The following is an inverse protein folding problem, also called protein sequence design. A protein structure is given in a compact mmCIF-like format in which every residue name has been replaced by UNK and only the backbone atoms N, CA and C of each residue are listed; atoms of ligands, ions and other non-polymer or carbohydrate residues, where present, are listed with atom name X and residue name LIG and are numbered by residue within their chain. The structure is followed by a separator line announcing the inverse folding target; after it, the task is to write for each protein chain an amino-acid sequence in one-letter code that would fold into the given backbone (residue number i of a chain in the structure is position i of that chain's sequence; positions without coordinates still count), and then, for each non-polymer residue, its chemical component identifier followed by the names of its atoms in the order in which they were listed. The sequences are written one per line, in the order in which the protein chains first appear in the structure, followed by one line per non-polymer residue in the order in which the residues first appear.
data_IF_123868686223
#
_entry.id   IF_123868686223
#
_cell.length_a   1.000
_cell.length_b   1.000
_cell.length_c   1.000
_cell.angle_alpha   90.00
_cell.angle_beta   90.00
_cell.angle_gamma   90.00
#
_symmetry.space_group_name_H-M   'P 1'
#
loop_
_entity.id
_entity.type
_entity.pdbx_description
1 polymer ?
#
# COMPACT_ATOMS: atom_id res chain seq x y z
N UNK A 1 2.48 -10.34 -16.78
CA UNK A 1 1.73 -11.50 -16.41
C UNK A 1 2.21 -12.68 -16.41
N UNK A 2 2.90 -13.34 -16.03
CA UNK A 2 3.33 -14.80 -15.69
C UNK A 2 2.47 -16.17 -14.93
N UNK A 3 1.43 -15.37 -14.63
CA UNK A 3 0.07 -16.31 -13.99
C UNK A 3 0.43 -15.99 -12.36
N UNK A 4 1.45 -15.26 -11.54
CA UNK A 4 2.04 -15.73 -10.78
C UNK A 4 1.27 -14.35 -9.77
N UNK A 5 1.08 -14.03 -8.64
CA UNK A 5 0.80 -13.01 -7.80
C UNK A 5 1.76 -12.63 -7.28
N UNK A 6 2.02 -11.67 -7.80
CA UNK A 6 2.98 -9.79 -7.48
C UNK A 6 2.31 -9.52 -6.23
N UNK A 7 3.37 -8.44 -5.14
CA UNK A 7 2.69 -8.15 -3.93
C UNK A 7 3.13 -6.57 -4.29
N UNK A 8 2.40 -6.03 -3.90
CA UNK A 8 2.44 -4.45 -3.76
C UNK A 8 2.51 -3.81 -2.50
N UNK A 9 3.55 -3.38 -1.60
CA UNK A 9 4.21 -3.19 -1.07
C UNK A 9 4.22 -1.58 -0.45
N UNK A 10 2.87 -0.71 -0.23
CA UNK A 10 3.23 0.65 0.83
C UNK A 10 4.45 0.65 1.48
N UNK A 11 4.67 1.91 1.77
CA UNK A 11 5.45 2.27 2.89
C UNK A 11 5.66 3.75 3.08
N UNK A 12 6.67 4.32 3.73
CA UNK A 12 6.75 5.78 4.22
C UNK A 12 7.61 6.33 2.69
N UNK A 13 7.73 6.35 2.24
CA UNK A 13 8.37 7.12 1.21
C UNK A 13 9.87 7.14 0.89
N UNK A 14 10.50 7.97 0.26
CA UNK A 14 11.81 8.42 0.06
C UNK A 14 12.24 9.49 0.72
N UNK A 15 10.73 10.57 0.49
CA UNK A 15 11.04 12.01 1.05
C UNK A 15 10.66 12.27 2.03
N UNK A 16 11.41 11.65 2.99
CA UNK A 16 11.16 12.23 4.40
C UNK A 16 13.05 12.85 5.39
N UNK A 17 12.93 13.47 6.59
CA UNK A 17 14.00 13.49 7.00
C UNK A 17 14.53 11.76 7.65
N UNK A 18 14.20 10.65 7.33
CA UNK A 18 14.92 9.63 7.61
C UNK A 18 15.46 9.25 6.61
N UNK A 19 16.51 8.96 6.36
CA UNK A 19 16.89 8.63 5.84
C UNK A 19 17.34 6.85 5.19
N UNK A 20 17.48 6.25 4.01
CA UNK A 20 17.22 4.93 3.91
C UNK A 20 18.99 4.81 3.48
N UNK A 21 19.37 3.44 3.75
CA UNK A 21 20.76 2.73 3.12
C UNK A 21 21.80 2.98 4.48
N UNK A 22 22.82 2.41 4.28
CA UNK A 22 23.64 1.82 5.91
C UNK A 22 23.86 2.66 6.56
N UNK A 23 23.52 3.74 6.14
CA UNK A 23 24.58 4.91 7.68
C UNK A 23 23.39 6.13 8.22
N UNK A 24 22.46 5.91 8.19
CA UNK A 24 21.36 6.62 9.10
C UNK A 24 19.65 5.98 9.16
N UNK A 25 19.69 4.78 9.14
CA UNK A 25 18.83 3.91 9.70
C UNK A 25 17.36 4.69 10.69
N UNK A 26 16.12 4.20 11.04
CA UNK A 26 15.51 4.74 11.93
C UNK A 26 15.58 3.27 12.79
N UNK A 27 15.57 3.62 14.04
CA UNK A 27 15.63 2.71 14.87
C UNK A 27 14.27 3.38 15.97
N UNK A 28 13.60 1.98 16.65
CA UNK A 28 12.72 2.28 17.57
C UNK A 28 13.49 1.23 18.26
N UNK A 29 13.41 2.02 20.29
CA UNK A 29 13.63 1.16 20.99
C UNK A 29 12.29 0.61 21.93
N UNK A 30 11.92 -0.62 22.18
CA UNK A 30 10.36 -0.43 22.73
C UNK A 30 10.84 -1.36 24.07
N UNK A 31 9.67 -1.53 24.64
CA UNK A 31 9.73 -1.99 25.90
C UNK A 31 9.36 -1.18 27.06
N UNK A 32 8.97 -1.54 28.19
CA UNK A 32 9.53 -0.88 29.74
C UNK A 32 9.91 0.35 30.12
N UNK A 33 10.29 1.07 29.81
CA UNK A 33 12.11 1.83 29.46
C UNK A 33 11.62 2.54 31.00
N UNK A 34 10.17 2.95 31.16
CA UNK A 34 9.71 3.76 32.80
C UNK A 34 9.92 3.23 33.51
N UNK A 35 9.76 1.77 33.88
CA UNK A 35 9.73 0.55 34.56
C UNK A 35 8.37 1.11 35.61
N UNK A 36 7.24 1.10 34.71
CA UNK A 36 6.04 1.59 35.28
C UNK A 36 4.87 0.49 34.97
N UNK A 37 5.50 -0.68 33.85
CA UNK A 37 4.27 -1.39 33.69
C UNK A 37 3.62 -1.39 32.35
N UNK A 38 4.60 -0.22 31.84
CA UNK A 38 3.59 0.46 30.30
C UNK A 38 5.02 0.08 29.23
N UNK A 39 4.38 0.08 27.87
CA UNK A 39 5.37 -0.01 27.16
C UNK A 39 5.30 0.98 26.36
N UNK A 40 6.72 1.49 26.17
CA UNK A 40 6.86 2.40 25.68
C UNK A 40 7.80 2.39 24.44
N UNK A 41 8.17 3.19 23.63
CA UNK A 41 8.67 3.50 22.10
C UNK A 41 8.93 4.81 21.51
N UNK A 42 10.60 4.34 21.86
CA UNK A 42 11.59 5.45 21.74
C UNK A 42 11.86 5.24 20.33
N UNK A 43 11.99 6.90 19.37
CA UNK A 43 12.66 6.61 18.45
C UNK A 43 13.77 7.13 18.60
N UNK A 44 14.96 6.42 17.74
CA UNK A 44 16.30 6.79 17.90
C UNK A 44 17.02 6.97 16.15
N UNK A 45 17.94 7.37 16.12
CA UNK A 45 19.02 7.61 14.85
C UNK A 45 20.43 7.16 15.84
N UNK A 46 20.99 6.70 14.40
CA UNK A 46 22.43 5.95 14.45
C UNK A 46 23.33 7.19 14.33
N UNK A 47 23.97 7.78 15.02
CA UNK A 47 24.82 8.34 14.28
C UNK A 47 26.23 7.94 14.20
N UNK A 48 26.43 8.26 13.04
CA UNK A 48 27.96 7.87 12.11
C UNK A 48 29.00 8.16 12.90
N UNK A 49 29.06 9.67 13.23
CA UNK A 49 29.96 9.96 13.64
C UNK A 49 30.72 9.81 15.25
N UNK A 50 29.60 9.56 16.16
CA UNK A 50 29.91 8.94 17.07
C UNK A 50 30.10 7.26 17.33
N UNK A 51 29.08 6.44 15.90
CA UNK A 51 29.04 5.37 15.99
C UNK A 51 27.65 5.04 17.81
N UNK A 52 26.75 5.64 17.86
CA UNK A 52 26.17 6.09 18.87
C UNK A 52 24.72 5.98 18.48
N UNK A 53 23.59 5.46 19.13
CA UNK A 53 22.04 5.64 19.01
C UNK A 53 21.78 6.91 19.68
N UNK A 54 21.54 7.28 19.04
CA UNK A 54 20.85 9.15 19.61
C UNK A 54 19.69 9.00 20.19
N UNK A 55 18.78 9.69 20.69
CA UNK A 55 17.14 10.06 20.58
C UNK A 55 17.15 11.06 19.83
N UNK A 56 15.81 10.79 18.94
CA UNK A 56 14.90 11.72 18.14
C UNK A 56 13.96 12.74 18.26
N UNK A 57 14.08 12.19 19.70
CA UNK A 57 12.56 13.40 20.18
C UNK A 57 13.47 14.54 20.81
N UNK A 58 12.86 15.56 21.15
CA UNK A 58 13.41 16.65 21.72
C UNK A 58 13.17 16.32 23.25
N UNK A 59 14.31 16.61 24.39
CA UNK A 59 13.86 16.86 25.58
C UNK A 59 12.86 16.94 26.10
N UNK A 60 11.99 18.15 25.63
CA UNK A 60 10.68 18.47 26.49
C UNK A 60 9.54 17.54 25.84
N UNK A 61 9.70 17.06 24.70
CA UNK A 61 8.80 15.71 24.88
C UNK A 61 8.87 14.53 25.55
N UNK A 62 10.26 14.11 25.96
CA UNK A 62 10.42 12.99 26.71
C UNK A 62 10.28 13.27 27.89
N UNK A 63 10.83 14.73 28.82
CA UNK A 63 10.55 14.66 29.84
C UNK A 63 9.06 14.72 30.38
N UNK A 64 8.30 14.31 29.33
CA UNK A 64 6.43 14.15 29.81
C UNK A 64 6.24 12.55 30.32
N UNK A 65 7.04 11.86 29.57
CA UNK A 65 6.99 10.76 29.75
C UNK A 65 7.87 9.85 31.09
N UNK A 66 9.38 10.71 30.89
CA UNK A 66 10.51 10.70 32.08
C UNK A 66 10.84 11.62 32.43
N UNK A 67 10.22 11.82 33.57
CA UNK A 67 10.55 13.46 34.25
C UNK A 67 11.95 13.27 35.04
N UNK A 68 12.48 12.29 35.13
CA UNK A 68 13.78 12.44 35.48
C UNK A 68 14.80 12.78 34.51
N UNK A 69 14.43 13.01 33.50
CA UNK A 69 15.56 13.89 32.35
C UNK A 69 15.81 15.27 32.77
N UNK A 70 15.08 15.68 33.46
CA UNK A 70 15.34 17.38 33.89
C UNK A 70 15.65 17.29 34.58
N UNK A 71 16.04 16.01 35.71
CA UNK A 71 16.95 16.51 37.30
C UNK A 71 18.45 15.97 35.84
N UNK A 72 18.59 14.65 35.93
CA UNK A 72 20.02 14.61 34.72
C UNK A 72 20.24 15.51 33.56
N UNK A 73 19.48 16.31 32.88
CA UNK A 73 20.15 17.13 32.10
C UNK A 73 19.36 18.33 32.24
N UNK A 74 19.99 19.11 33.02
CA UNK A 74 19.48 20.40 33.19
C UNK A 74 19.80 21.67 32.12
N UNK A 75 20.31 21.11 31.03
CA UNK A 75 20.78 21.63 29.69
C UNK A 75 19.96 20.98 28.32
N UNK A 76 19.29 21.45 27.11
CA UNK A 76 18.82 20.80 26.35
C UNK A 76 20.56 20.52 25.32
N UNK A 77 21.42 21.36 25.69
CA UNK A 77 23.15 20.97 24.81
C UNK A 77 23.34 19.57 26.08
N UNK A 78 22.80 19.37 26.63
CA UNK A 78 23.62 18.25 27.70
C UNK A 78 22.92 17.14 26.98
N UNK A 79 21.86 16.93 27.22
CA UNK A 79 20.42 15.92 26.51
C UNK A 79 21.23 15.95 25.14
N UNK A 80 20.98 16.90 24.50
CA UNK A 80 21.57 16.46 22.37
C UNK A 80 22.78 16.21 22.56
N UNK A 81 23.97 15.81 23.60
CA UNK A 81 25.10 15.18 23.22
C UNK A 81 25.14 13.88 23.46
N UNK A 82 24.27 13.57 24.44
CA UNK A 82 24.40 12.07 25.20
C UNK A 82 23.60 10.96 24.53
N UNK A 83 23.61 10.05 24.59
CA UNK A 83 23.46 8.88 23.67
C UNK A 83 22.31 8.27 24.84
N UNK A 84 21.40 7.37 24.22
CA UNK A 84 20.02 6.75 24.66
C UNK A 84 20.50 5.77 25.95
N UNK A 85 21.78 4.97 25.82
CA UNK A 85 22.42 4.55 26.67
C UNK A 85 22.86 5.64 27.90
N UNK A 86 23.39 6.73 27.40
CA UNK A 86 23.65 7.43 28.89
C UNK A 86 21.85 8.59 29.24
N UNK A 87 21.58 8.59 28.57
CA UNK A 87 19.68 8.83 29.02
C UNK A 87 19.03 8.13 29.90
N UNK A 88 18.99 6.76 29.38
CA UNK A 88 18.24 5.56 29.77
C UNK A 88 18.59 4.75 30.86
N UNK A 89 20.37 4.81 31.15
CA UNK A 89 21.07 4.12 31.93
C UNK A 89 20.76 2.67 32.06
N UNK A 90 20.46 1.97 33.12
CA UNK A 90 19.94 0.06 32.80
C UNK A 90 18.57 0.48 32.52
N UNK A 91 17.90 1.03 32.42
CA UNK A 91 16.55 1.25 31.92
C UNK A 91 16.34 0.63 30.36
N UNK A 92 17.09 0.32 29.99
CA UNK A 92 17.14 -0.02 28.41
C UNK A 92 17.53 -1.88 28.68
N UNK A 93 17.86 -2.56 29.37
CA UNK A 93 17.99 -3.49 29.65
C UNK A 93 16.97 -4.80 29.08
N UNK A 94 16.01 -4.58 29.57
CA UNK A 94 14.81 -5.26 28.92
C UNK A 94 13.80 -4.65 27.21
N UNK A 95 14.34 -3.77 26.53
CA UNK A 95 14.14 -3.14 25.72
C UNK A 95 14.24 -3.90 24.79
N UNK A 96 13.61 -3.78 23.43
CA UNK A 96 14.03 -4.64 21.95
C UNK A 96 14.26 -3.28 20.97
N UNK A 97 14.99 -3.66 20.21
CA UNK A 97 15.58 -2.83 19.26
C UNK A 97 15.11 -3.46 17.76
N UNK A 98 14.33 -2.49 17.49
CA UNK A 98 13.95 -2.40 15.78
C UNK A 98 14.32 -1.52 14.76
N UNK A 99 14.64 -2.24 13.94
CA UNK A 99 15.48 -1.43 12.50
C UNK A 99 14.71 -1.27 11.47
N UNK A 100 14.24 -0.08 11.20
CA UNK A 100 13.65 0.00 9.47
C UNK A 100 15.13 -0.01 8.31
N UNK A 101 15.10 -0.97 7.80
CA UNK A 101 15.77 -1.25 6.25
C UNK A 101 15.48 -0.37 5.04
N UNK A 102 14.21 -0.48 5.11
CA UNK A 102 13.68 -0.07 3.98
C UNK A 102 12.85 0.72 4.13
N UNK A 103 12.54 2.08 3.37
CA UNK A 103 11.62 3.15 3.08
C UNK A 103 10.71 3.67 2.00
N UNK A 104 11.19 2.32 1.12
CA UNK A 104 10.70 2.55 -0.53
C UNK A 104 9.76 2.11 -0.25
N UNK A 105 8.81 2.72 -0.96
CA UNK A 105 7.15 1.63 -1.76
C UNK A 105 7.85 1.35 -3.21
N UNK A 106 7.44 -0.60 -2.79
CA UNK A 106 7.73 -1.07 -3.69
C UNK A 106 6.57 -2.51 -4.72
N UNK A 107 7.02 -2.85 -5.79
CA UNK A 107 6.25 -4.28 -6.27
C UNK A 107 7.43 -5.10 -5.70
N UNK A 108 7.16 -6.01 -5.41
CA UNK A 108 7.62 -7.83 -5.00
C UNK A 108 7.26 -8.71 -6.34
N UNK A 109 7.82 -8.89 -7.27
CA UNK A 109 7.71 -9.54 -8.20
C UNK A 109 8.16 -10.78 -8.18
N UNK A 110 7.18 -11.88 -8.20
CA UNK A 110 7.26 -13.62 -7.61
C UNK A 110 8.10 -13.89 -8.96
N UNK A 111 9.16 -14.46 -8.61
CA UNK A 111 9.89 -15.00 -9.32
C UNK A 111 10.11 -16.69 -9.33
N UNK A 112 9.33 -17.07 -8.15
CA UNK A 112 8.92 -18.68 -7.78
C UNK A 112 9.86 -19.39 -6.93
N UNK A 113 9.29 -19.29 -5.68
CA UNK A 113 10.62 -19.41 -4.69
C UNK A 113 11.50 -18.06 -4.49
N UNK A 114 11.09 -16.87 -4.76
CA UNK A 114 12.00 -15.64 -4.38
C UNK A 114 10.65 -14.68 -4.84
N UNK A 115 10.78 -13.19 -4.30
CA UNK A 115 10.47 -12.13 -4.44
C UNK A 115 11.40 -11.10 -5.28
N UNK A 116 11.51 -10.60 -6.44
CA UNK A 116 12.98 -9.55 -6.38
C UNK A 116 11.42 -8.07 -6.39
N UNK A 117 12.44 -7.19 -5.24
CA UNK A 117 12.00 -5.68 -5.18
C UNK A 117 12.37 -5.07 -6.38
N UNK A 118 11.11 -4.51 -6.48
CA UNK A 118 11.38 -3.30 -7.46
C UNK A 118 11.13 -1.89 -7.02
N UNK A 119 11.74 -0.91 -6.79
CA UNK A 119 10.76 0.43 -6.21
C UNK A 119 10.36 0.96 -7.28
N UNK A 120 8.92 1.72 -6.94
CA UNK A 120 7.89 2.55 -7.45
C UNK A 120 8.83 3.34 -8.04
N UNK A 121 8.03 4.33 -8.53
CA UNK A 121 8.45 5.71 -9.74
C UNK A 121 8.87 6.16 -8.12
N UNK A 122 9.05 7.66 -8.88
CA UNK A 122 9.54 8.30 -7.82
C UNK A 122 8.51 9.30 -7.25
N UNK A 123 7.48 9.24 -7.97
CA UNK A 123 6.30 10.02 -7.66
C UNK A 123 5.61 9.33 -6.53
N UNK A 124 5.54 8.24 -6.31
CA UNK A 124 5.28 7.05 -5.57
C UNK A 124 6.05 7.23 -4.01
N UNK A 125 7.25 7.41 -3.92
CA UNK A 125 8.35 7.77 -2.86
C UNK A 125 7.75 9.39 -2.22
N UNK A 126 7.37 10.09 -3.02
CA UNK A 126 7.05 11.88 -2.03
C UNK A 126 6.93 11.95 -0.76
N UNK A 127 5.40 10.38 -0.45
CA UNK A 127 4.72 10.57 0.24
C UNK A 127 4.62 9.54 0.85
N UNK A 128 4.20 8.90 2.58
CA UNK A 128 3.63 7.88 2.46
C UNK A 128 2.35 6.98 2.19
N UNK A 129 2.22 6.25 1.45
CA UNK A 129 1.31 5.49 1.34
C UNK A 129 0.49 3.97 1.85
N UNK A 130 -0.38 4.57 2.16
CA UNK A 130 -1.81 3.77 3.32
C UNK A 130 -2.38 3.01 2.69
N UNK A 131 -2.81 3.09 0.86
CA UNK A 131 -3.80 1.97 0.58
C UNK A 131 -3.21 1.77 -0.44
N UNK A 132 -3.62 1.12 -1.33
CA UNK A 132 -3.19 0.97 -2.99
C UNK A 132 -4.50 -0.39 -3.41
N UNK A 133 -4.48 0.12 -4.66
CA UNK A 133 -6.07 -1.01 -5.53
C UNK A 133 -5.21 -0.85 -6.82
N UNK A 134 -5.75 -2.32 -7.43
CA UNK A 134 -5.16 -2.58 -8.88
C UNK A 134 -6.37 -2.52 -9.18
N UNK A 135 -6.34 -2.01 -10.82
CA UNK A 135 -7.43 -2.19 -11.99
C UNK A 135 -6.37 -2.13 -13.77
N UNK A 136 -7.37 -2.76 -14.61
CA UNK A 136 -6.75 -1.85 -15.15
C UNK A 136 -8.05 -0.82 -16.07
N UNK A 137 -7.21 0.59 -15.08
CA UNK A 137 -7.78 1.84 -15.91
C UNK A 137 -7.92 2.30 -17.03
N UNK A 138 -6.94 1.80 -18.32
CA UNK A 138 -6.60 2.40 -19.18
C UNK A 138 -7.33 1.36 -20.30
N UNK A 139 -8.00 0.21 -20.07
CA UNK A 139 -8.35 -0.84 -20.91
C UNK A 139 -7.22 -1.49 -21.18
N UNK A 140 -5.47 -1.52 -21.52
CA UNK A 140 -4.60 -1.81 -22.03
C UNK A 140 -4.62 -3.59 -22.10
N UNK A 141 -5.28 -3.92 -20.96
CA UNK A 141 -4.94 -5.41 -20.65
C UNK A 141 -3.75 -5.57 -19.66
N UNK A 142 -3.32 -4.40 -19.18
CA UNK A 142 -2.42 -4.83 -17.74
C UNK A 142 -2.55 -4.07 -16.53
N UNK A 143 -2.61 -4.19 -15.15
CA UNK A 143 -2.89 -4.23 -14.12
C UNK A 143 -2.15 -2.63 -13.88
N UNK A 144 -2.57 -1.89 -13.37
CA UNK A 144 -2.41 -0.60 -13.00
C UNK A 144 -2.72 -0.50 -11.87
N UNK A 145 -2.02 0.59 -10.99
CA UNK A 145 -2.47 0.98 -9.73
C UNK A 145 -2.61 2.03 -8.95
N UNK A 146 -3.61 2.27 -8.41
CA UNK A 146 -3.84 3.63 -7.95
C UNK A 146 -3.11 3.69 -6.06
N UNK A 147 -2.36 4.80 -5.90
CA UNK A 147 -1.67 4.65 -4.41
C UNK A 147 -2.60 5.88 -3.54
N UNK A 148 -3.29 5.31 -2.23
CA UNK A 148 -3.53 6.33 -1.58
C UNK A 148 -2.47 6.83 -0.75
N UNK A 149 -2.76 8.40 -0.48
CA UNK A 149 -0.95 8.97 0.06
C UNK A 149 -1.44 10.09 0.70
N UNK A 150 -0.15 10.89 1.75
CA UNK A 150 -0.32 11.43 2.53
C UNK A 150 -0.39 10.99 4.14
N UNK A 151 0.32 11.89 4.87
CA UNK A 151 -0.09 11.32 6.76
C UNK A 151 0.32 12.50 7.38
N UNK A 152 -1.00 13.32 7.78
CA UNK A 152 -0.49 14.37 8.78
C UNK A 152 -1.12 13.75 10.15
N UNK A 153 -0.57 12.83 11.01
CA UNK A 153 -0.22 12.53 12.12
C UNK A 153 0.80 12.69 12.53
N UNK A 154 1.53 13.80 12.11
CA UNK A 154 3.20 13.65 12.26
C UNK A 154 3.16 14.59 13.69
N UNK A 155 4.57 14.89 14.22
CA UNK A 155 4.98 15.86 15.67
C UNK A 155 4.79 17.12 15.20
N UNK A 156 4.73 17.78 15.71
CA UNK A 156 4.75 19.33 15.77
C UNK A 156 6.19 19.57 15.32
N UNK A 157 6.87 18.72 15.36
CA UNK A 157 8.73 18.98 15.09
C UNK A 157 8.53 18.80 13.52
N UNK A 158 8.27 17.37 13.12
CA UNK A 158 8.06 16.91 11.83
C UNK A 158 7.17 17.41 10.73
N UNK A 159 7.99 17.43 9.43
CA UNK A 159 6.88 18.04 8.31
C UNK A 159 5.73 17.44 8.03
N UNK A 160 4.91 17.61 7.48
CA UNK A 160 3.47 17.19 7.26
C UNK A 160 4.45 16.18 5.95
N UNK A 161 3.41 15.06 5.44
CA UNK A 161 4.14 14.16 4.74
C UNK A 161 2.82 14.55 3.78
N UNK A 162 2.78 15.37 2.60
CA UNK A 162 1.54 16.29 2.25
C UNK A 162 1.63 16.44 0.64
N UNK A 163 2.96 15.54 -0.04
CA UNK A 163 3.35 16.15 -1.20
C UNK A 163 2.65 15.13 -2.58
N UNK A 164 1.22 14.35 -1.91
CA UNK A 164 0.80 13.72 -2.47
C UNK A 164 -1.22 14.25 -2.73
N UNK A 165 -1.16 14.38 -4.20
CA UNK A 165 -2.28 14.44 -4.70
C UNK A 165 -3.67 12.70 -4.86
N UNK A 166 -3.11 11.40 -4.72
CA UNK A 166 -3.58 10.46 -5.13
C UNK A 166 -2.93 10.40 -6.44
N UNK A 167 -2.26 9.03 -6.37
CA UNK A 167 -1.32 8.60 -7.54
C UNK A 167 -1.83 7.35 -8.36
N UNK A 168 -1.67 7.50 -9.78
CA UNK A 168 -2.21 6.44 -10.59
C UNK A 168 -1.10 6.24 -11.53
N UNK A 169 -0.54 5.02 -11.55
CA UNK A 169 0.67 4.22 -12.25
C UNK A 169 -0.25 3.38 -13.03
N UNK A 170 0.31 3.42 -14.29
CA UNK A 170 -0.26 2.34 -15.81
C UNK A 170 1.18 1.53 -15.40
N UNK A 171 0.80 0.41 -15.62
CA UNK A 171 1.78 -0.93 -15.53
C UNK A 171 1.99 -1.31 -17.19
N UNK A 172 3.15 -1.80 -17.58
CA UNK A 172 3.48 -2.36 -18.39
C UNK A 172 3.57 -3.71 -18.48
N UNK A 173 2.49 -4.53 -17.81
CA UNK A 173 2.84 -6.05 -17.18
C UNK A 173 3.69 -6.49 -16.78
N UNK A 174 5.03 -6.02 -16.70
CA UNK A 174 6.37 -6.77 -16.21
C UNK A 174 7.13 -5.95 -15.07
N UNK A 175 5.74 -5.21 -14.66
CA UNK A 175 6.56 -4.54 -13.03
C UNK A 175 7.20 -3.19 -13.27
N UNK A 176 7.29 -2.67 -14.43
CA UNK A 176 7.06 -1.51 -14.85
C UNK A 176 5.71 -0.54 -14.43
N UNK A 177 6.39 0.83 -14.11
CA UNK A 177 5.23 1.76 -13.97
C UNK A 177 5.31 2.97 -14.37
N UNK A 178 4.65 3.76 -14.64
CA UNK A 178 4.62 4.92 -15.17
C UNK A 178 3.48 5.77 -14.25
N UNK A 179 3.90 7.10 -14.21
CA UNK A 179 3.12 8.27 -13.17
C UNK A 179 2.41 8.41 -14.29
N UNK A 180 1.03 9.15 -13.64
CA UNK A 180 -0.10 9.70 -14.50
C UNK A 180 -0.44 10.88 -13.32
N UNK A 181 -0.03 12.01 -13.19
CA UNK A 181 -0.30 12.94 -12.59
C UNK A 181 -1.90 13.68 -12.95
N UNK A 182 -2.09 14.24 -11.43
CA UNK A 182 -3.75 14.45 -11.11
C UNK A 182 -4.28 15.68 -12.54
N UNK A 183 -3.59 16.48 -13.06
CA UNK A 183 -3.47 16.86 -14.28
C UNK A 183 -4.24 16.51 -15.34
N UNK A 184 -3.61 15.09 -15.62
CA UNK A 184 -3.72 14.24 -16.93
C UNK A 184 -5.15 13.26 -16.41
N UNK A 185 -4.96 12.44 -14.87
CA UNK A 185 -5.95 11.53 -14.65
C UNK A 185 -7.33 12.08 -13.87
N UNK A 186 -7.04 13.70 -13.57
CA UNK A 186 -8.32 14.22 -13.12
C UNK A 186 -8.44 13.90 -11.43
N UNK A 187 -7.44 12.76 -11.04
CA UNK A 187 -8.07 12.02 -9.71
C UNK A 187 -6.66 13.45 -8.94
N UNK A 188 -7.38 14.27 -8.31
CA UNK A 188 -6.81 15.22 -7.09
C UNK A 188 -7.36 15.33 -5.68
N UNK A 189 -6.33 14.51 -4.76
CA UNK A 189 -7.13 14.26 -3.52
C UNK A 189 -6.13 14.77 -2.58
N UNK A 190 -5.94 15.94 -2.12
CA UNK A 190 -5.13 16.37 -1.18
C UNK A 190 -5.28 16.28 0.40
N UNK A 191 -6.29 15.91 0.78
CA UNK A 191 -6.22 15.28 2.19
C UNK A 191 -5.61 14.06 2.59
N UNK A 192 -5.47 13.27 3.64
CA UNK A 192 -5.25 12.17 4.22
C UNK A 192 -5.81 11.44 3.87
N UNK A 193 -5.45 10.39 2.47
CA UNK A 193 -6.19 9.14 1.90
C UNK A 193 -5.89 8.26 2.74
N UNK A 194 -6.56 7.02 3.25
CA UNK A 194 -6.39 6.01 4.03
C UNK A 194 -6.88 4.84 3.53
N UNK A 195 -7.84 4.31 2.97
CA UNK A 195 -8.23 3.44 1.88
C UNK A 195 -8.79 4.13 0.71
N UNK A 196 -8.35 3.11 -0.45
CA UNK A 196 -9.13 2.91 -1.73
C UNK A 196 -9.67 1.86 -2.30
N UNK A 197 -10.56 1.63 -3.10
CA UNK A 197 -11.44 0.86 -3.79
C UNK A 197 -11.91 0.86 -5.20
N UNK A 198 -11.88 -0.41 -5.98
CA UNK A 198 -12.73 -0.27 -7.31
C UNK A 198 -14.03 -1.36 -7.15
N UNK A 199 -14.26 -0.98 -8.25
CA UNK A 199 -15.85 -1.22 -8.47
C UNK A 199 -16.46 -0.42 -9.73
N UNK A 200 -17.19 -0.90 -10.41
CA UNK A 200 -17.98 0.07 -11.24
C UNK A 200 -19.56 0.11 -10.80
N UNK A 201 -19.14 1.62 -10.38
CA UNK A 201 -20.59 1.71 -9.54
C UNK A 201 -21.79 2.66 -10.66
N UNK A 202 -21.72 3.22 -11.86
CA UNK A 202 -22.55 3.32 -12.69
C UNK A 202 -23.13 1.97 -13.97
N UNK A 203 -22.39 0.97 -13.93
CA UNK A 203 -22.64 -0.13 -14.30
C UNK A 203 -22.25 -0.31 -16.36
N UNK A 204 -20.88 0.94 -16.03
CA UNK A 204 -20.52 0.76 -17.78
C UNK A 204 -19.76 -0.03 -18.37
N UNK A 205 -18.71 -1.18 -17.32
CA UNK A 205 -17.77 -2.12 -17.48
C UNK A 205 -16.72 -1.79 -17.30
N UNK A 206 -16.72 0.19 -16.82
CA UNK A 206 -15.09 0.16 -16.41
C UNK A 206 -14.89 0.65 -14.90
N UNK A 207 -13.57 0.12 -14.04
CA UNK A 207 -13.60 0.13 -13.14
C UNK A 207 -13.38 1.80 -12.47
N UNK A 208 -14.03 2.16 -11.46
CA UNK A 208 -14.44 3.04 -10.92
C UNK A 208 -13.91 3.55 -9.61
N UNK A 209 -13.23 4.38 -9.25
CA UNK A 209 -12.38 4.87 -7.65
C UNK A 209 -12.62 5.13 -6.88
N UNK A 210 -13.29 4.99 -5.90
CA UNK A 210 -13.49 5.33 -4.20
C UNK A 210 -12.28 5.53 -3.67
N UNK A 211 -12.31 6.97 -3.25
CA UNK A 211 -10.81 6.89 -1.75
C UNK A 211 -11.47 7.53 -0.89
N UNK A 212 -10.73 7.05 0.51
CA UNK A 212 -11.31 7.46 1.58
C UNK A 212 -10.58 8.00 2.45
N UNK A 213 -11.15 8.89 3.08
CA UNK A 213 -10.11 9.84 3.85
C UNK A 213 -10.20 9.82 5.13
N UNK A 214 -8.89 10.49 6.13
CA UNK A 214 -9.24 10.57 7.14
C UNK A 214 -9.16 12.17 7.54
N UNK A 215 -10.55 12.39 7.88
CA UNK A 215 -11.19 14.03 8.26
C UNK A 215 -11.60 14.42 7.21
N UNK A 216 -11.69 13.81 6.13
CA UNK A 216 -12.22 14.32 4.93
C UNK A 216 -13.51 13.78 4.32
N UNK A 217 -13.93 14.38 3.72
CA UNK A 217 -15.09 13.73 2.84
C UNK A 217 -14.83 12.44 2.08
N UNK A 218 -15.06 11.01 1.27
CA UNK A 218 -14.95 10.04 0.42
C UNK A 218 -15.04 10.70 -0.69
N UNK A 219 -13.87 10.36 -1.89
CA UNK A 219 -14.02 10.87 -3.28
C UNK A 219 -14.42 9.87 -4.05
N UNK A 220 -15.29 10.35 -5.24
CA UNK A 220 -15.44 9.04 -6.27
C UNK A 220 -15.59 9.81 -7.39
N UNK A 221 -14.35 8.88 -8.03
CA UNK A 221 -14.33 8.80 -9.71
C UNK A 221 -14.84 7.98 -10.19
N UNK A 222 -15.49 8.54 -11.13
CA UNK A 222 -16.17 7.87 -12.53
C UNK A 222 -14.89 7.60 -13.04
N UNK A 223 -14.66 6.57 -14.05
CA UNK A 223 -14.00 6.08 -15.21
C UNK A 223 -14.52 6.37 -16.29
N UNK A 224 -14.18 7.14 -17.49
CA UNK A 224 -14.74 7.81 -18.21
C UNK A 224 -13.83 7.63 -19.71
N UNK A 225 -12.57 7.18 -19.28
CA UNK A 225 -11.26 6.40 -20.40
C UNK A 225 -11.41 5.00 -20.65
N UNK A 226 -10.55 4.48 -21.97
CA UNK A 226 -10.85 2.79 -22.32
C UNK A 226 -12.10 2.18 -22.42
N UNK A 227 -12.22 1.29 -22.88
CA UNK A 227 -13.18 0.38 -23.15
C UNK A 227 -13.98 -0.38 -21.94
N UNK A 228 -15.21 -0.67 -22.21
CA UNK A 228 -15.96 -1.53 -21.57
C UNK A 228 -15.45 -2.66 -21.09
N UNK A 229 -15.24 -2.98 -20.10
CA UNK A 229 -14.40 -4.85 -20.03
C UNK A 229 -16.07 -5.51 -19.70
N UNK A 230 -15.34 -7.00 -19.31
CA UNK A 230 -16.22 -7.90 -19.42
C UNK A 230 -16.41 -7.66 -17.52
N UNK A 231 -17.99 -7.52 -16.89
CA UNK A 231 -18.20 -7.77 -15.92
C UNK A 231 -18.46 -9.34 -15.20
N UNK A 232 -17.72 -9.80 -14.32
CA UNK A 232 -17.67 -11.21 -14.09
C UNK A 232 -17.82 -10.75 -12.44
N UNK A 233 -19.00 -11.83 -11.86
CA UNK A 233 -18.90 -11.84 -10.41
C UNK A 233 -19.06 -13.36 -10.04
N UNK A 234 -18.51 -13.64 -9.03
CA UNK A 234 -18.26 -15.08 -8.47
C UNK A 234 -19.44 -15.48 -7.32
N UNK A 235 -20.04 -16.63 -7.44
CA UNK A 235 -20.85 -16.79 -6.24
C UNK A 235 -20.53 -18.67 -6.28
N UNK A 236 -20.45 -18.98 -4.51
CA UNK A 236 -21.11 -20.23 -4.69
C UNK A 236 -22.52 -20.65 -4.05
N UNK A 237 -22.85 -21.57 -4.13
CA UNK A 237 -24.00 -22.09 -3.40
C UNK A 237 -25.60 -20.69 -3.20
N UNK A 238 -25.04 -19.48 -4.41
CA UNK A 238 -25.68 -18.73 -3.95
C UNK A 238 -25.06 -17.44 -3.28
N UNK A 239 -23.98 -17.69 -3.10
CA UNK A 239 -23.59 -16.66 -1.85
C UNK A 239 -22.29 -15.60 -2.81
N UNK A 240 -22.38 -14.48 -3.00
CA UNK A 240 -21.14 -13.74 -3.40
C UNK A 240 -19.78 -13.97 -2.38
N UNK A 241 -19.87 -14.23 -1.29
CA UNK A 241 -19.01 -14.51 0.07
C UNK A 241 -18.26 -15.70 -0.48
N UNK A 242 -18.53 -16.72 -1.03
CA UNK A 242 -17.88 -17.84 -1.84
C UNK A 242 -16.59 -17.48 -2.94
N UNK A 243 -17.08 -16.28 -3.50
CA UNK A 243 -15.82 -16.30 -4.71
C UNK A 243 -14.30 -16.28 -3.75
N UNK A 244 -14.16 -15.83 -2.34
CA UNK A 244 -13.07 -15.42 -1.93
C UNK A 244 -12.07 -16.62 -2.19
N UNK A 245 -10.86 -15.91 -2.62
CA UNK A 245 -9.75 -17.02 -2.90
C UNK A 245 -9.47 -17.57 -4.17
N UNK A 246 -10.65 -17.64 -5.03
CA UNK A 246 -10.80 -18.30 -6.46
C UNK A 246 -10.06 -17.36 -7.49
N UNK A 247 -9.20 -17.66 -8.31
CA UNK A 247 -8.80 -16.97 -9.36
C UNK A 247 -9.21 -17.03 -10.25
N UNK A 248 -9.45 -16.16 -11.19
CA UNK A 248 -10.24 -15.17 -12.22
C UNK A 248 -8.64 -15.17 -13.49
N UNK A 249 -9.32 -15.48 -14.75
CA UNK A 249 -8.30 -15.21 -16.07
C UNK A 249 -9.04 -15.15 -17.26
N UNK A 250 -8.89 -14.53 -17.70
CA UNK A 250 -9.43 -14.52 -19.32
C UNK A 250 -8.91 -15.23 -20.10
N UNK A 251 -9.38 -15.78 -20.63
CA UNK A 251 -8.61 -16.39 -22.33
C UNK A 251 -8.92 -15.45 -23.22
N UNK A 252 -8.38 -15.41 -24.03
CA UNK A 252 -8.88 -14.48 -25.40
C UNK A 252 -8.81 -15.20 -26.78
N UNK A 253 -9.46 -14.64 -27.68
CA UNK A 253 -9.60 -15.15 -28.66
C UNK A 253 -8.23 -16.10 -29.76
N UNK A 254 -7.34 -15.36 -29.57
CA UNK A 254 -5.05 -15.64 -29.60
C UNK A 254 -4.93 -16.74 -29.23
N UNK A 255 -5.91 -17.12 -27.84
CA UNK A 255 -5.43 -18.09 -27.34
C UNK A 255 -4.85 -17.87 -26.02
N UNK A 256 -4.02 -16.58 -25.77
CA UNK A 256 -3.00 -15.65 -25.01
C UNK A 256 -4.02 -15.34 -23.49
N UNK A 257 -3.76 -15.75 -22.68
CA UNK A 257 -4.51 -15.33 -21.07
C UNK A 257 -4.03 -13.89 -20.67
N UNK A 258 -4.84 -13.46 -20.16
CA UNK A 258 -5.05 -11.93 -19.47
C UNK A 258 -4.19 -12.19 -17.82
N UNK A 259 -3.76 -11.01 -17.29
CA UNK A 259 -3.37 -11.44 -15.75
C UNK A 259 -4.38 -12.37 -15.40
N UNK A 260 -4.00 -12.82 -13.68
CA UNK A 260 -4.47 -13.91 -12.94
C UNK A 260 -5.43 -12.94 -11.80
N UNK A 261 -6.34 -12.99 -11.42
CA UNK A 261 -7.31 -11.92 -10.63
C UNK A 261 -7.75 -13.08 -9.45
N UNK A 262 -7.65 -12.26 -7.97
CA UNK A 262 -8.84 -13.13 -7.28
C UNK A 262 -9.82 -12.36 -7.48
N UNK A 263 -11.01 -13.57 -7.35
CA UNK A 263 -12.10 -12.96 -7.43
C UNK A 263 -12.80 -12.57 -6.46
N UNK A 264 -12.87 -12.20 -5.38
CA UNK A 264 -12.83 -11.30 -4.18
C UNK A 264 -12.11 -10.89 -3.65
N UNK A 265 -11.89 -9.87 -2.99
CA UNK A 265 -10.20 -9.53 -2.26
C UNK A 265 -10.45 -8.34 -1.81
N UNK A 266 -9.64 -8.21 -0.71
CA UNK A 266 -9.35 -6.85 0.00
C UNK A 266 -8.00 -6.47 -0.66
N UNK A 267 -8.01 -5.19 -1.07
CA UNK A 267 -6.87 -4.23 -1.71
C UNK A 267 -6.07 -3.91 -0.88
N UNK A 268 -5.95 -4.65 0.21
CA UNK A 268 -5.39 -3.83 1.29
C UNK A 268 -5.96 -3.49 2.96
N UNK A 269 -4.67 -2.69 3.63
CA UNK A 269 -5.92 -2.31 5.04
C UNK A 269 -6.55 -1.07 4.34
N UNK A 270 -8.02 -1.30 5.16
CA UNK A 270 -8.96 -0.08 5.16
C UNK A 270 -9.61 -0.44 3.38
N UNK A 271 -9.69 -1.45 2.82
CA UNK A 271 -10.44 -1.16 1.50
C UNK A 271 -10.67 -2.58 0.65
N UNK A 272 -11.58 -2.88 0.13
CA UNK A 272 -12.07 -3.68 0.18
C UNK A 272 -12.43 -3.54 -1.62
N UNK A 273 -12.10 -4.18 -2.50
CA UNK A 273 -12.84 -3.67 -4.34
C UNK A 273 -14.37 -4.23 -3.97
N UNK A 274 -14.72 -4.52 -5.13
CA UNK A 274 -16.62 -4.84 -5.47
C UNK A 274 -15.90 -6.14 -5.50
N UNK A 275 -17.39 -7.17 -5.57
CA UNK A 275 -17.11 -8.54 -5.76
C UNK A 275 -17.13 -8.65 -7.02
N UNK A 276 -17.69 -7.77 -7.96
CA UNK A 276 -17.88 -7.86 -9.61
C UNK A 276 -16.63 -7.24 -10.07
N UNK A 277 -15.36 -8.49 -10.48
CA UNK A 277 -14.39 -7.99 -11.66
C UNK A 277 -14.52 -7.27 -12.81
N UNK A 278 -14.24 -6.28 -13.15
CA UNK A 278 -13.56 -5.82 -14.77
C UNK A 278 -12.61 -6.57 -15.02
N UNK A 279 -13.02 -7.47 -16.09
CA UNK A 279 -11.44 -8.09 -16.78
C UNK A 279 -11.56 -7.29 -18.12
N UNK A 280 -10.32 -6.47 -18.51
CA UNK A 280 -9.80 -5.49 -19.42
C UNK A 280 -10.25 -6.15 -20.78
N UNK A 281 -10.46 -4.90 -21.45
CA UNK A 281 -11.01 -5.47 -22.83
C UNK A 281 -9.91 -4.82 -24.06
N UNK A 282 -8.74 -4.93 -23.50
CA UNK A 282 -7.43 -4.98 -24.97
C UNK A 282 -7.50 -5.93 -25.86
N UNK A 283 -8.30 -7.21 -25.27
CA UNK A 283 -8.18 -8.04 -26.69
C UNK A 283 -9.87 -8.59 -26.36
N UNK A 284 -10.56 -9.13 -27.63
CA UNK A 284 -11.94 -9.86 -27.42
C UNK A 284 -11.53 -11.04 -26.65
N UNK A 285 -12.51 -11.45 -25.32
CA UNK A 285 -12.49 -12.21 -24.29
C UNK A 285 -13.15 -13.45 -24.73
N UNK A 286 -12.53 -14.51 -25.14
CA UNK A 286 -13.43 -15.75 -25.64
C UNK A 286 -14.10 -16.37 -24.56
N UNK A 287 -13.36 -16.66 -23.36
CA UNK A 287 -13.81 -17.69 -22.05
C UNK A 287 -12.90 -17.28 -20.83
N UNK A 288 -13.43 -16.97 -19.81
CA UNK A 288 -13.38 -17.49 -18.38
C UNK A 288 -13.23 -18.24 -17.71
N UNK A 289 -11.43 -18.72 -17.36
CA UNK A 289 -10.87 -19.68 -16.16
C UNK A 289 -11.45 -19.11 -14.65
N UNK A 290 -11.48 -20.24 -14.03
CA UNK A 290 -12.05 -19.83 -13.16
C UNK A 290 -11.57 -20.86 -12.27
N UNK A 291 -10.70 -20.95 -11.51
CA UNK A 291 -9.54 -21.80 -10.35
C UNK A 291 -10.50 -21.52 -9.02
N UNK A 292 -11.14 -22.65 -8.67
CA UNK A 292 -12.03 -22.36 -7.03
C UNK A 292 -11.04 -22.80 -5.61
N UNK A 293 -11.37 -22.43 -4.72
CA UNK A 293 -10.22 -23.16 -3.51
C UNK A 293 -10.05 -23.88 -2.99
N UNK A 294 -11.78 -25.25 -3.88
CA UNK A 294 -11.17 -26.30 -3.88
C UNK A 294 -10.73 -26.72 -4.72
N UNK A 295 -9.96 -26.44 -5.45
CA UNK A 295 -9.37 -27.12 -6.32
C UNK A 295 -9.85 -27.64 -7.87
N UNK A 296 -10.98 -27.44 -7.75
CA UNK A 296 -11.70 -27.03 -9.10
C UNK A 296 -11.45 -26.68 -10.07
N UNK A 297 -11.67 -26.69 -11.19
CA UNK A 297 -11.54 -25.35 -12.41
C UNK A 297 -12.48 -25.66 -13.35
N UNK A 298 -12.98 -24.41 -13.56
CA UNK A 298 -13.93 -24.33 -14.16
C UNK A 298 -14.16 -23.14 -15.26
N UNK A 299 -14.42 -23.53 -16.71
CA UNK A 299 -14.08 -22.46 -18.34
C UNK A 299 -15.43 -21.96 -18.96
N UNK A 300 -15.52 -20.85 -18.67
CA UNK A 300 -17.06 -20.58 -19.40
C UNK A 300 -17.09 -19.53 -20.05
N UNK A 301 -17.95 -19.70 -21.45
CA UNK A 301 -17.91 -19.25 -22.68
C UNK A 301 -18.25 -17.49 -22.63
N UNK A 302 -17.65 -16.72 -22.96
CA UNK A 302 -18.35 -15.15 -22.76
C UNK A 302 -19.28 -15.30 -24.02
N UNK A 303 -20.35 -15.41 -24.19
CA UNK A 303 -21.58 -15.38 -25.29
C UNK A 303 -21.72 -13.73 -25.28
N UNK A 304 -22.13 -12.93 -24.56
CA UNK A 304 -22.23 -11.56 -24.60
C UNK A 304 -21.41 -10.61 -23.23
N UNK A 305 -20.50 -10.07 -23.96
CA UNK A 305 -19.39 -9.22 -23.07
C UNK A 305 -20.34 -7.92 -22.32
N UNK A 306 -21.52 -7.44 -22.80
CA UNK A 306 -21.90 -6.36 -22.09
C UNK A 306 -22.67 -6.67 -21.41
N UNK A 307 -22.89 -8.27 -20.96
CA UNK A 307 -23.96 -8.72 -19.64
C UNK A 307 -22.76 -9.19 -18.82
N UNK A 308 -23.05 -8.90 -17.38
CA UNK A 308 -22.57 -9.33 -16.18
C UNK A 308 -22.53 -10.87 -16.39
N UNK A 309 -21.42 -11.54 -16.01
CA UNK A 309 -21.64 -12.95 -15.85
C UNK A 309 -21.44 -13.51 -14.63
N UNK A 310 -22.13 -14.21 -14.25
CA UNK A 310 -21.97 -14.41 -12.51
C UNK A 310 -21.77 -16.08 -12.94
N UNK A 311 -20.96 -16.64 -12.35
CA UNK A 311 -19.96 -17.74 -12.23
C UNK A 311 -20.33 -18.13 -10.92
N UNK A 312 -20.82 -19.57 -10.93
CA UNK A 312 -21.04 -20.09 -9.61
C UNK A 312 -20.63 -21.96 -9.65
N UNK A 313 -20.31 -22.48 -8.50
CA UNK A 313 -19.94 -23.86 -8.44
C UNK A 313 -21.51 -24.24 -7.81
#
# INVERSE_FOLDING_TARGET
NDGRFDLLAGNRGLNSHLKHGNKRLPYLVHGDIGGDGFYDALEARFDVASQRLLPRHQMVTLELLFPFLRENFPTHRQYAAATLQQIFAGQLAGAKLLKASDLASVVLLNRGGRFEARPLPVEAQLTPVNGATVADFDSDGNEDVFLSQNFFAVRVEDYRMDAGEGLLLLGDGQGGFVSVFGHRSGIKVFGEQRGCAVGDLNDDGRPDLLIAQNKGLPKLYLNVLGQAGLRVRLKFNGSAAAGQGAVLRSVYNDGSKGPARLGSGSSGRYSRNSDTQILGAAKRIRSVEVSWPSGIKSVEQVINPALLLELGL
#
